data_IF_703306117312
#
_entry.id   IF_703306117312
#
_cell.length_a   1.000
_cell.length_b   1.000
_cell.length_c   1.000
_cell.angle_alpha   90.00
_cell.angle_beta   90.00
_cell.angle_gamma   90.00
#
_symmetry.space_group_name_H-M   'P 1'
#
loop_
_entity.id
_entity.type
_entity.pdbx_description
1 polymer ?
#
# COMPACT_ATOMS: atom_id res chain seq x y z
N UNK A 1 -20.20 11.38 -12.11
CA UNK A 1 -19.47 10.44 -11.84
C UNK A 1 -19.80 9.48 -13.15
N UNK A 2 -18.61 8.98 -13.86
CA UNK A 2 -18.41 7.49 -14.51
C UNK A 2 -18.53 6.64 -13.37
N UNK A 3 -19.21 5.54 -13.91
CA UNK A 3 -19.45 4.50 -13.25
C UNK A 3 -17.92 3.61 -13.02
N UNK A 4 -17.39 3.35 -12.15
CA UNK A 4 -15.81 2.60 -11.75
C UNK A 4 -16.64 0.88 -12.07
N UNK A 5 -15.56 0.90 -13.04
CA UNK A 5 -15.55 -0.79 -13.52
C UNK A 5 -14.09 -1.45 -12.64
N UNK A 6 -14.17 -1.18 -11.70
CA UNK A 6 -12.86 -1.83 -10.63
C UNK A 6 -13.00 -2.85 -10.10
N UNK A 7 -11.93 -3.86 -10.46
CA UNK A 7 -11.23 -4.87 -10.09
C UNK A 7 -9.66 -5.28 -9.47
N UNK A 8 -10.16 -5.31 -7.99
CA UNK A 8 -8.86 -5.22 -7.07
C UNK A 8 -8.37 -6.80 -7.21
N UNK A 9 -6.91 -7.01 -7.57
CA UNK A 9 -6.25 -7.90 -7.42
C UNK A 9 -5.88 -8.29 -6.02
N UNK A 10 -6.08 -9.41 -5.27
CA UNK A 10 -5.71 -8.97 -3.61
C UNK A 10 -5.41 -10.44 -3.09
N UNK A 11 -4.70 -10.57 -2.08
CA UNK A 11 -4.35 -11.04 -1.31
C UNK A 11 -4.67 -10.89 0.55
N UNK A 12 -5.02 -11.82 1.28
CA UNK A 12 -4.84 -11.44 2.54
C UNK A 12 -3.26 -10.77 3.24
N UNK A 13 -3.65 -10.00 4.58
CA UNK A 13 -2.63 -9.33 5.09
C UNK A 13 -1.38 -8.68 3.75
N UNK A 14 -1.86 -8.31 2.80
CA UNK A 14 -0.82 -7.43 1.70
C UNK A 14 -1.36 -6.00 1.86
N UNK A 15 -0.93 -5.45 1.09
CA UNK A 15 -0.84 -3.72 0.63
C UNK A 15 -1.91 -3.60 -0.45
N UNK A 16 -2.99 -4.67 -1.01
CA UNK A 16 -4.13 -4.53 -1.39
C UNK A 16 -5.17 -4.56 -0.38
N UNK A 17 -4.91 -4.48 0.86
CA UNK A 17 -5.91 -4.20 1.93
C UNK A 17 -6.51 -2.77 1.84
N UNK A 18 -5.72 -1.29 1.46
CA UNK A 18 -5.58 -0.06 1.82
C UNK A 18 -6.46 -0.05 0.46
N UNK A 19 -6.52 -0.45 -0.76
CA UNK A 19 -7.43 -0.23 -1.81
C UNK A 19 -8.53 -0.70 -1.03
N UNK A 20 -8.86 -1.58 -0.76
CA UNK A 20 -9.84 -2.21 -0.56
C UNK A 20 -10.59 -1.07 0.37
N UNK A 21 -10.22 -0.92 1.66
CA UNK A 21 -10.54 -0.14 2.66
C UNK A 21 -10.80 1.24 1.81
N UNK A 22 -9.67 2.41 1.05
CA UNK A 22 -9.97 3.39 0.53
C UNK A 22 -11.68 3.02 -0.74
N UNK A 23 -12.26 2.02 -1.60
CA UNK A 23 -13.10 1.82 -1.84
C UNK A 23 -14.16 1.33 -0.98
N UNK A 24 -14.14 1.08 0.25
CA UNK A 24 -15.49 0.83 1.16
C UNK A 24 -15.31 2.24 2.04
N UNK A 25 -14.43 2.93 2.41
CA UNK A 25 -15.38 4.54 2.86
C UNK A 25 -15.63 5.25 2.04
N UNK A 26 -15.38 5.42 0.55
CA UNK A 26 -16.17 6.12 -0.80
C UNK A 26 -17.33 5.75 -0.82
N UNK A 27 -17.49 4.32 -0.40
CA UNK A 27 -18.35 3.28 -1.22
C UNK A 27 -18.43 3.29 -2.63
N UNK A 28 -17.68 3.16 -2.73
CA UNK A 28 -17.68 2.87 -4.89
C UNK A 28 -17.68 1.05 -5.16
N UNK A 29 -18.32 1.10 -6.08
CA UNK A 29 -18.52 -0.23 -6.17
C UNK A 29 -17.83 -0.63 -6.97
N UNK A 30 -16.48 -2.32 -6.42
CA UNK A 30 -15.77 -3.01 -7.01
C UNK A 30 -16.12 -4.50 -6.83
N UNK A 31 -15.26 -5.34 -7.61
CA UNK A 31 -15.14 -6.90 -7.77
C UNK A 31 -13.32 -6.97 -6.97
N UNK A 32 -13.73 -8.43 -6.10
CA UNK A 32 -12.81 -8.30 -5.71
C UNK A 32 -11.59 -9.82 -6.29
N UNK A 33 -10.69 -9.50 -7.08
CA UNK A 33 -9.96 -10.97 -8.04
C UNK A 33 -8.57 -11.70 -6.53
N UNK A 34 -8.77 -12.48 -5.50
CA UNK A 34 -8.37 -13.01 -4.83
C UNK A 34 -7.31 -13.75 -5.48
N UNK A 35 -6.00 -13.39 -5.35
CA UNK A 35 -5.10 -14.90 -6.05
C UNK A 35 -4.57 -15.71 -5.20
N UNK A 36 -3.68 -17.35 -5.75
CA UNK A 36 -3.80 -18.31 -5.01
C UNK A 36 -2.30 -18.11 -4.77
N UNK A 37 -1.49 -17.76 -3.49
CA UNK A 37 -0.09 -17.88 -3.24
C UNK A 37 0.35 -19.21 -3.85
N UNK A 38 1.43 -19.01 -4.45
CA UNK A 38 2.42 -19.84 -5.03
C UNK A 38 3.22 -20.11 -4.57
N UNK A 39 4.52 -20.87 -4.50
CA UNK A 39 6.15 -20.84 -4.45
C UNK A 39 6.26 -19.58 -5.16
N UNK A 40 6.96 -18.68 -5.06
CA UNK A 40 7.56 -17.70 -6.18
C UNK A 40 6.71 -16.92 -6.73
N UNK A 41 5.31 -17.11 -6.85
CA UNK A 41 4.54 -16.27 -7.93
C UNK A 41 2.96 -16.00 -6.68
N UNK A 42 2.34 -14.63 -6.92
CA UNK A 42 1.48 -14.08 -6.43
C UNK A 42 0.36 -14.27 -8.13
N UNK A 43 -0.50 -15.65 -8.15
CA UNK A 43 -1.42 -15.32 -9.24
C UNK A 43 -0.98 -15.86 -10.69
N UNK A 44 0.08 -16.45 -10.64
CA UNK A 44 0.77 -17.27 -11.72
C UNK A 44 1.34 -16.51 -12.87
N UNK A 45 1.86 -17.24 -14.21
CA UNK A 45 1.82 -16.71 -15.35
C UNK A 45 1.13 -15.31 -15.88
N UNK A 46 -0.03 -15.82 -16.49
CA UNK A 46 -0.74 -15.21 -16.40
C UNK A 46 -1.27 -13.88 -15.76
N UNK A 47 -0.42 -13.42 -14.74
CA UNK A 47 -0.87 -12.32 -13.89
C UNK A 47 0.39 -11.09 -14.08
N UNK A 48 1.14 -12.17 -14.52
CA UNK A 48 2.12 -10.86 -14.78
C UNK A 48 1.47 -9.71 -15.89
N UNK A 49 1.01 -10.16 -16.70
CA UNK A 49 0.33 -9.27 -17.71
C UNK A 49 -0.66 -8.12 -16.72
N UNK A 50 -0.78 -8.58 -15.59
CA UNK A 50 -1.61 -7.36 -14.98
C UNK A 50 -0.50 -6.48 -14.04
N UNK A 51 0.17 -7.27 -13.16
CA UNK A 51 1.50 -6.93 -12.69
C UNK A 51 3.16 -7.80 -13.05
N UNK A 52 3.79 -6.81 -13.46
CA UNK A 52 4.61 -7.06 -14.10
C UNK A 52 5.92 -8.24 -12.97
N UNK A 53 5.77 -7.98 -11.73
CA UNK A 53 6.39 -8.22 -10.65
C UNK A 53 5.71 -9.29 -9.66
N UNK A 54 4.60 -9.20 -10.62
CA UNK A 54 4.03 -10.58 -9.86
C UNK A 54 3.17 -10.21 -8.29
N UNK A 55 2.94 -9.11 -8.14
CA UNK A 55 2.69 -8.67 -6.76
C UNK A 55 1.49 -7.90 -6.52
N UNK A 56 1.02 -7.68 -5.76
CA UNK A 56 -0.38 -7.03 -4.97
C UNK A 56 0.15 -5.94 -4.11
N UNK A 57 -0.83 -4.73 -4.56
CA UNK A 57 -2.02 -4.73 -5.54
C UNK A 57 -1.88 -4.46 -7.16
N UNK A 58 -2.41 -4.39 -7.38
CA UNK A 58 -2.88 -4.36 -8.79
C UNK A 58 -4.47 -3.92 -9.02
N UNK A 59 -5.17 -3.40 -9.94
CA UNK A 59 -6.64 -3.09 -10.34
C UNK A 59 -6.60 -3.19 -11.53
N UNK A 60 -7.71 -3.57 -12.47
CA UNK A 60 -7.99 -2.85 -13.22
C UNK A 60 -9.26 -1.81 -13.41
N UNK A 61 -9.68 -0.85 -14.04
CA UNK A 61 -10.85 -0.30 -14.49
C UNK A 61 -11.13 -0.03 -15.79
N UNK A 62 -12.29 -0.81 -16.22
CA UNK A 62 -12.52 -0.77 -17.36
C UNK A 62 -11.07 -1.64 -18.21
N UNK A 63 -10.55 -1.33 -19.41
CA UNK A 63 -9.74 -1.73 -20.03
C UNK A 63 -8.16 -1.48 -19.46
N UNK A 64 -8.31 -0.50 -18.63
CA UNK A 64 -6.93 0.69 -17.84
C UNK A 64 -6.52 -0.56 -16.60
N UNK A 65 -5.30 -0.84 -16.44
CA UNK A 65 -4.63 -1.50 -15.75
C UNK A 65 -3.65 -0.76 -15.12
N UNK A 66 -3.18 -0.60 -13.61
CA UNK A 66 -2.39 -0.26 -13.04
C UNK A 66 -1.83 -1.07 -11.48
N UNK A 67 -0.50 -0.58 -11.15
CA UNK A 67 -0.12 -0.88 -9.74
C UNK A 67 0.47 0.05 -8.74
N UNK A 68 1.04 -0.57 -7.60
CA UNK A 68 1.49 0.52 -6.88
C UNK A 68 0.49 1.19 -5.76
N UNK A 69 0.18 0.74 -4.96
CA UNK A 69 -0.81 1.12 -4.51
C UNK A 69 -1.54 2.57 -3.89
N UNK A 70 -0.57 3.13 -3.46
CA UNK A 70 -0.39 4.64 -3.31
C UNK A 70 -1.04 5.32 -4.57
N UNK A 71 -0.56 5.09 -5.79
CA UNK A 71 -1.20 5.74 -6.83
C UNK A 71 -2.24 5.21 -7.33
N UNK A 72 -2.91 4.06 -7.07
CA UNK A 72 -4.15 3.13 -6.70
C UNK A 72 -4.84 4.29 -6.09
N UNK A 73 -4.77 4.25 -4.80
CA UNK A 73 -5.63 5.10 -3.83
C UNK A 73 -5.75 6.46 -4.78
N UNK A 74 -4.88 7.44 -5.08
CA UNK A 74 -4.88 8.78 -5.66
C UNK A 74 -5.51 8.58 -7.09
N UNK A 75 -5.34 7.85 -7.89
CA UNK A 75 -6.08 7.38 -9.02
C UNK A 75 -7.75 7.41 -8.50
N UNK A 76 -7.61 6.63 -7.73
CA UNK A 76 -9.54 6.88 -7.33
C UNK A 76 -10.04 8.19 -6.76
N UNK A 77 -9.24 8.04 -6.11
CA UNK A 77 -9.51 9.66 -5.26
C UNK A 77 -10.02 10.51 -6.44
N UNK A 78 -9.00 10.51 -7.60
CA UNK A 78 -8.84 12.01 -8.25
C UNK A 78 -10.02 11.55 -9.25
N UNK A 79 -10.41 10.47 -9.66
CA UNK A 79 -11.29 10.15 -10.80
C UNK A 79 -12.97 10.26 -10.20
N UNK A 80 -13.09 9.13 -8.87
CA UNK A 80 -14.39 8.82 -9.05
C UNK A 80 -14.62 9.95 -7.37
N UNK A 81 -13.97 10.45 -6.32
CA UNK A 81 -14.07 11.18 -5.48
C UNK A 81 -13.20 12.27 -4.89
N UNK A 82 -13.20 13.68 -6.60
CA UNK A 82 -12.90 14.58 -6.19
C UNK A 82 -13.16 15.41 -4.98
N UNK A 83 -12.33 16.36 -3.98
CA UNK A 83 -12.76 16.87 -3.08
C UNK A 83 -12.81 15.69 -1.95
N UNK A 84 -12.69 14.78 -2.11
CA UNK A 84 -13.10 13.79 -0.48
C UNK A 84 -11.98 13.26 -0.28
N UNK A 85 -11.39 12.76 0.81
CA UNK A 85 -10.58 12.12 1.65
C UNK A 85 -9.06 12.56 1.59
N UNK A 86 -9.13 14.08 0.94
CA UNK A 86 -7.78 14.85 0.80
C UNK A 86 -7.81 16.00 0.92
N UNK A 87 -6.88 16.93 0.89
CA UNK A 87 -6.94 18.47 1.10
C UNK A 87 -6.81 19.12 -0.34
N UNK A 88 -7.24 19.51 -0.59
CA UNK A 88 -6.70 20.33 -1.81
C UNK A 88 -5.85 20.64 -2.59
N UNK A 89 -5.52 20.75 -3.85
CA UNK A 89 -3.81 20.72 -4.15
C UNK A 89 -3.82 22.19 -3.86
N UNK A 90 -4.62 23.42 -4.11
CA UNK A 90 -3.77 24.64 -3.10
C UNK A 90 -3.96 25.45 -1.99
N UNK A 91 -4.50 23.71 -1.01
CA UNK A 91 -4.21 23.60 0.31
C UNK A 91 -2.82 23.66 0.56
N UNK A 92 -2.99 24.40 1.94
CA UNK A 92 -1.53 24.45 2.82
C UNK A 92 -1.22 23.37 3.12
N UNK A 93 -2.26 22.13 3.44
CA UNK A 93 -1.91 20.67 4.05
C UNK A 93 -1.92 19.60 3.32
N UNK A 94 -2.06 20.38 1.87
CA UNK A 94 -1.93 19.55 0.71
C UNK A 94 -0.39 18.77 0.72
N UNK A 95 0.18 19.33 1.27
CA UNK A 95 2.05 18.70 1.08
C UNK A 95 2.34 17.71 1.82
N UNK A 96 2.10 18.01 3.50
CA UNK A 96 2.11 17.15 4.25
C UNK A 96 1.21 15.92 4.21
N UNK A 97 0.15 16.42 3.50
CA UNK A 97 -0.80 15.17 3.58
C UNK A 97 -0.16 14.05 2.74
N UNK A 98 0.31 14.13 1.32
CA UNK A 98 1.08 14.07 0.39
C UNK A 98 2.41 13.25 1.15
N UNK A 99 3.34 13.78 1.88
CA UNK A 99 4.11 13.36 2.61
C UNK A 99 3.87 11.90 3.22
N UNK A 100 2.50 11.99 3.83
CA UNK A 100 2.02 11.01 4.71
C UNK A 100 1.64 10.03 4.10
N UNK A 101 0.88 9.84 2.86
CA UNK A 101 0.44 9.27 1.92
C UNK A 101 1.92 8.05 1.34
N UNK A 102 2.65 8.93 1.37
CA UNK A 102 4.04 8.23 0.42
C UNK A 102 4.56 7.67 1.65
N UNK A 103 5.05 8.48 3.08
CA UNK A 103 5.99 7.78 4.04
C UNK A 103 5.70 6.45 4.24
N UNK A 104 4.36 6.09 4.66
CA UNK A 104 3.98 4.46 4.92
C UNK A 104 4.97 3.18 3.94
N UNK A 105 5.07 3.99 2.64
CA UNK A 105 5.78 2.87 1.54
C UNK A 105 7.47 3.55 1.15
N UNK A 106 8.00 4.60 1.28
CA UNK A 106 8.80 5.39 0.99
C UNK A 106 10.29 5.25 1.95
N UNK A 107 9.11 4.90 3.64
CA UNK A 107 10.27 4.98 4.74
C UNK A 107 10.16 4.10 5.62
N UNK A 108 8.63 3.93 5.60
CA UNK A 108 8.25 2.98 6.94
C UNK A 108 8.47 1.53 6.17
N UNK A 109 8.38 0.86 5.28
CA UNK A 109 7.94 -0.25 4.48
C UNK A 109 9.21 -1.28 4.54
N UNK A 110 10.62 -0.26 3.87
CA UNK A 110 12.38 -0.93 4.51
C UNK A 110 12.04 -1.77 5.65
N UNK A 111 12.33 -1.14 6.71
CA UNK A 111 12.41 -1.43 7.99
C UNK A 111 11.09 -2.46 8.51
N UNK A 112 10.29 -2.34 8.20
CA UNK A 112 8.99 -3.46 8.16
C UNK A 112 9.05 -4.64 7.39
N UNK A 113 9.93 -4.61 5.82
CA UNK A 113 10.42 -5.47 5.42
C UNK A 113 11.51 -6.40 5.83
N UNK A 114 12.50 -5.28 5.94
CA UNK A 114 13.70 -5.94 6.80
C UNK A 114 13.34 -7.01 8.15
N UNK A 115 12.66 -6.65 9.10
CA UNK A 115 12.31 -7.34 10.26
C UNK A 115 11.12 -8.59 9.96
N UNK A 116 10.41 -8.71 8.69
CA UNK A 116 9.60 -9.60 8.24
C UNK A 116 10.08 -10.76 7.60
N UNK A 117 11.11 -10.11 6.83
CA UNK A 117 12.73 -11.11 6.25
C UNK A 117 13.34 -12.21 7.53
N UNK A 118 13.72 -11.33 7.91
CA UNK A 118 14.68 -11.41 9.23
C UNK A 118 13.69 -12.55 10.35
N UNK A 119 12.62 -12.38 10.96
CA UNK A 119 11.87 -12.77 11.58
C UNK A 119 11.33 -14.38 10.77
N UNK A 120 10.41 -14.34 9.92
CA UNK A 120 9.28 -15.16 9.45
C UNK A 120 10.07 -15.13 8.04
N UNK A 121 10.53 -15.11 6.84
CA UNK A 121 10.88 -15.63 5.58
C UNK A 121 12.31 -16.65 5.51
N UNK A 122 13.33 -15.69 6.29
CA UNK A 122 14.68 -16.58 6.77
C UNK A 122 14.29 -17.84 7.15
N UNK A 123 14.92 -18.89 6.93
CA UNK A 123 15.15 -19.87 8.02
C UNK A 123 16.28 -19.46 9.03
N UNK A 124 16.26 -19.91 10.06
CA UNK A 124 17.69 -19.55 11.25
C UNK A 124 19.24 -18.81 10.71
N UNK A 125 19.72 -19.90 9.76
CA UNK A 125 20.87 -20.29 9.36
C UNK A 125 21.15 -18.88 8.49
N UNK A 126 19.59 -18.51 7.83
CA UNK A 126 20.23 -17.03 6.83
C UNK A 126 19.90 -15.77 7.62
N UNK A 127 19.59 -16.22 8.99
CA UNK A 127 18.93 -14.42 9.63
C UNK A 127 20.56 -14.01 10.27
N UNK A 128 20.67 -12.77 10.01
CA UNK A 128 21.21 -11.58 10.48
C UNK A 128 20.63 -10.92 11.67
N UNK A 129 21.27 -11.21 12.56
CA UNK A 129 21.10 -10.41 14.11
C UNK A 129 21.33 -8.76 14.04
N UNK A 130 22.43 -8.12 13.39
CA UNK A 130 23.10 -6.73 13.01
C UNK A 130 21.55 -6.57 11.78
N UNK A 131 21.39 -7.21 10.97
CA UNK A 131 20.17 -6.56 9.95
C UNK A 131 18.65 -6.14 10.63
N UNK A 132 18.62 -7.40 11.76
CA UNK A 132 16.84 -7.20 12.22
C UNK A 132 17.28 -6.26 13.36
N UNK A 133 18.34 -5.85 14.31
CA UNK A 133 18.47 -4.75 15.33
C UNK A 133 18.62 -3.48 14.45
N UNK A 134 19.19 -3.63 13.38
CA UNK A 134 18.79 -2.24 12.32
C UNK A 134 17.47 -1.50 11.67
N UNK A 135 17.17 -3.09 11.70
CA UNK A 135 15.25 -2.81 11.24
C UNK A 135 14.94 -2.03 12.81
N UNK A 136 14.81 -3.12 13.47
CA UNK A 136 14.39 -2.02 14.95
C UNK A 136 14.66 -1.09 15.38
N UNK A 137 15.63 -0.38 15.53
CA UNK A 137 16.03 0.70 14.86
C UNK A 137 15.71 2.27 14.55
N UNK A 138 15.43 1.48 13.15
CA UNK A 138 15.14 2.31 12.41
C UNK A 138 13.24 2.33 12.24
N UNK A 139 12.65 1.56 12.81
CA UNK A 139 11.33 1.71 12.95
C UNK A 139 10.95 2.26 14.23
N UNK A 140 12.09 2.22 15.04
CA UNK A 140 11.79 2.72 16.50
C UNK A 140 11.79 4.34 16.39
N UNK A 141 12.81 4.54 15.46
CA UNK A 141 12.96 6.43 14.87
C UNK A 141 11.63 7.06 14.11
N UNK A 142 11.06 5.98 13.20
CA UNK A 142 10.20 6.15 12.80
C UNK A 142 8.91 6.45 13.63
N UNK A 143 8.62 5.53 14.29
CA UNK A 143 7.13 5.52 15.40
C UNK A 143 7.67 6.59 16.63
N UNK A 144 9.38 7.22 16.64
CA UNK A 144 9.33 8.37 17.29
C UNK A 144 8.50 9.97 16.40
N UNK A 145 8.71 9.68 15.34
CA UNK A 145 8.38 11.14 14.53
C UNK A 145 7.03 11.14 14.33
N UNK A 146 6.15 9.65 14.48
CA UNK A 146 5.05 9.83 14.03
C UNK A 146 4.52 10.16 15.41
N UNK A 147 4.80 9.51 16.39
CA UNK A 147 3.93 9.92 17.84
C UNK A 147 3.99 11.35 17.89
N UNK A 148 5.49 11.97 17.47
CA UNK A 148 5.45 13.47 18.00
C UNK A 148 4.68 14.22 16.66
N UNK A 149 4.36 13.98 15.33
CA UNK A 149 3.46 14.27 14.84
C UNK A 149 1.93 14.31 15.10
N UNK A 150 1.74 12.72 15.39
CA UNK A 150 0.39 12.81 16.58
C UNK A 150 -0.11 13.60 17.44
N UNK A 151 1.14 13.94 18.55
CA UNK A 151 0.75 14.72 19.61
C UNK A 151 -0.10 15.93 19.30
N UNK A 152 -0.06 16.51 18.47
CA UNK A 152 -0.71 17.64 18.05
C UNK A 152 -1.84 17.75 17.13
N UNK A 153 -2.02 16.16 16.38
CA UNK A 153 -3.30 15.63 15.62
C UNK A 153 -3.98 14.50 15.54
N UNK A 154 -5.10 14.78 15.12
CA UNK A 154 -5.95 13.67 15.18
C UNK A 154 -5.97 12.10 14.49
N UNK A 155 -5.39 12.72 13.60
CA UNK A 155 -4.87 11.91 12.01
C UNK A 155 -3.22 12.07 11.75
#
# INVERSE_FOLDING_TARGET
MPKPDITVYHLPMSRSMRVLWLLEELNLPYQVKTLKQQPGLFGGEEYTKIHPLNKVPAITDGDMCMFESVAIMQYIMDRYAPGKLRPDVTDAEYGPYLQWLHYGESSLAPAIATLMYQRHFFSPEKRSIHAEEHGIHELEKQFSILETQLADHEY
#
